data_IF_493859735725
#
_entry.id   IF_493859735725
#
_cell.length_a   1.000
_cell.length_b   1.000
_cell.length_c   1.000
_cell.angle_alpha   90.00
_cell.angle_beta   90.00
_cell.angle_gamma   90.00
#
_symmetry.space_group_name_H-M   'P 1'
#
loop_
_entity.id
_entity.type
_entity.pdbx_description
1 polymer ?
#
# COMPACT_ATOMS: atom_id res chain seq x y z
N UNK A 1 24.53 5.23 21.00
CA UNK A 1 23.43 3.90 21.35
C UNK A 1 23.00 3.50 22.71
N UNK A 2 23.65 3.52 23.65
CA UNK A 2 23.86 3.03 24.91
C UNK A 2 22.45 3.45 25.38
N UNK A 3 22.00 4.94 25.17
CA UNK A 3 21.15 5.71 25.72
C UNK A 3 19.80 5.26 25.29
N UNK A 4 19.94 5.16 23.79
CA UNK A 4 18.39 4.80 23.21
C UNK A 4 17.99 2.89 24.02
N UNK A 5 19.13 2.40 24.14
CA UNK A 5 18.60 0.79 24.17
C UNK A 5 17.68 1.11 26.45
N UNK A 6 18.22 1.85 26.57
CA UNK A 6 17.58 2.25 27.50
C UNK A 6 15.92 3.17 28.21
N UNK A 7 15.58 3.70 26.74
CA UNK A 7 14.55 3.87 26.86
C UNK A 7 13.65 3.04 26.07
N UNK A 8 13.92 2.14 25.52
CA UNK A 8 13.06 0.85 24.84
C UNK A 8 13.00 -0.06 25.89
N UNK A 9 12.08 -0.37 26.18
CA UNK A 9 11.74 -1.82 26.77
C UNK A 9 11.57 -3.23 25.90
N UNK A 10 13.03 -3.64 26.57
CA UNK A 10 13.56 -5.12 25.72
C UNK A 10 12.57 -5.91 25.93
N UNK A 11 11.50 -6.18 26.86
CA UNK A 11 10.67 -7.05 27.04
C UNK A 11 9.21 -6.82 25.67
N UNK A 12 8.76 -5.81 25.71
CA UNK A 12 8.00 -5.41 24.92
C UNK A 12 8.16 -4.61 23.82
N UNK A 13 9.94 -4.11 23.31
CA UNK A 13 9.89 -3.42 21.86
C UNK A 13 9.22 -2.44 21.83
N UNK A 14 9.12 -1.81 22.95
CA UNK A 14 8.55 -0.39 22.33
C UNK A 14 9.05 0.39 23.34
N UNK A 15 9.08 1.70 23.55
CA UNK A 15 10.00 2.83 24.09
C UNK A 15 8.57 3.14 25.11
N UNK A 16 9.72 3.47 25.84
CA UNK A 16 8.81 3.65 27.53
C UNK A 16 8.11 5.01 27.98
N UNK A 17 8.83 6.28 26.81
CA UNK A 17 8.01 6.93 26.68
C UNK A 17 6.73 7.28 25.50
N UNK A 18 5.50 7.17 26.02
CA UNK A 18 4.09 6.84 25.45
C UNK A 18 4.29 7.89 24.05
N UNK A 19 4.63 9.28 24.41
CA UNK A 19 4.68 10.37 23.43
C UNK A 19 5.58 9.82 21.98
N UNK A 20 6.72 9.36 22.66
CA UNK A 20 8.11 8.70 21.68
C UNK A 20 7.55 7.44 20.63
N UNK A 21 6.89 6.79 21.49
CA UNK A 21 6.18 5.60 20.92
C UNK A 21 5.29 5.80 19.51
N UNK A 22 4.12 7.29 20.10
CA UNK A 22 3.10 7.42 19.54
C UNK A 22 3.39 8.03 18.35
N UNK A 23 4.41 8.52 18.18
CA UNK A 23 5.45 9.63 17.18
C UNK A 23 5.68 8.20 15.97
N UNK A 24 6.83 7.52 16.83
CA UNK A 24 7.19 6.64 16.17
C UNK A 24 5.72 5.71 14.91
N UNK A 25 4.90 5.37 16.12
CA UNK A 25 4.08 4.53 14.76
C UNK A 25 3.60 5.18 13.97
N UNK A 26 2.83 6.46 14.05
CA UNK A 26 2.39 7.80 13.56
C UNK A 26 3.31 7.21 12.04
N UNK A 27 4.93 8.22 12.02
CA UNK A 27 5.15 7.79 11.05
C UNK A 27 5.88 6.43 10.31
N UNK A 28 5.84 5.05 11.24
CA UNK A 28 5.27 3.74 10.27
C UNK A 28 4.58 3.94 9.91
N UNK A 29 3.27 4.43 10.07
CA UNK A 29 1.88 4.29 9.39
C UNK A 29 2.03 4.95 8.07
N UNK A 30 2.60 6.26 8.47
CA UNK A 30 2.74 6.97 6.79
C UNK A 30 3.73 6.28 5.86
N UNK A 31 4.85 5.65 6.41
CA UNK A 31 5.26 5.07 5.64
C UNK A 31 4.77 3.64 5.24
N UNK A 32 4.05 2.64 5.83
CA UNK A 32 3.45 1.80 5.44
C UNK A 32 2.47 1.94 4.75
N UNK A 33 1.73 3.25 4.98
CA UNK A 33 0.24 3.65 3.82
C UNK A 33 1.04 4.03 2.35
N UNK A 34 2.27 4.38 2.56
CA UNK A 34 2.59 4.95 1.06
C UNK A 34 2.88 3.33 0.43
N UNK A 35 3.64 2.51 1.21
CA UNK A 35 4.26 1.22 0.50
C UNK A 35 2.64 0.19 -0.24
N UNK A 36 1.67 0.53 0.55
CA UNK A 36 0.55 -0.28 0.24
C UNK A 36 -0.28 0.67 -0.90
N UNK A 37 -0.12 1.75 -1.28
CA UNK A 37 -0.80 2.97 -2.09
C UNK A 37 0.14 2.49 -3.28
N UNK A 38 1.82 2.70 -2.99
CA UNK A 38 2.32 2.44 -4.54
C UNK A 38 2.51 0.66 -4.83
N UNK A 39 2.12 0.02 -3.73
CA UNK A 39 1.72 -1.47 -4.14
C UNK A 39 0.15 -1.36 -4.86
N UNK A 40 -0.46 -1.00 -4.75
CA UNK A 40 -1.75 -0.70 -5.42
C UNK A 40 -1.82 0.05 -6.61
N UNK A 41 -1.03 1.31 -6.75
CA UNK A 41 -0.36 1.86 -7.89
C UNK A 41 0.04 0.44 -9.13
N UNK A 42 1.23 0.01 -8.39
CA UNK A 42 1.96 -0.80 -9.09
C UNK A 42 0.65 -2.18 -9.70
N UNK A 43 -0.42 -2.52 -9.13
CA UNK A 43 -1.09 -3.48 -9.34
C UNK A 43 -2.07 -2.79 -10.29
N UNK A 44 -2.74 -1.99 -10.36
CA UNK A 44 -3.18 -1.35 -11.30
C UNK A 44 -2.69 -0.71 -12.59
N UNK A 45 -1.40 -0.73 -12.66
CA UNK A 45 -0.58 -0.49 -14.22
C UNK A 45 -0.66 -2.07 -14.53
N UNK A 46 -0.16 -3.24 -14.11
CA UNK A 46 -0.09 -4.31 -14.17
C UNK A 46 -1.54 -5.11 -15.09
N UNK A 47 -2.45 -4.47 -13.58
CA UNK A 47 -4.28 -4.75 -14.89
C UNK A 47 -4.50 -3.90 -16.22
N UNK A 48 -4.03 -2.41 -16.34
CA UNK A 48 -4.33 -2.21 -17.37
C UNK A 48 -3.52 -2.42 -18.71
N UNK A 49 -2.63 -3.35 -18.65
CA UNK A 49 -1.80 -3.81 -19.34
C UNK A 49 -2.17 -5.35 -20.11
N UNK A 50 -3.29 -6.07 -18.36
CA UNK A 50 -3.89 -7.15 -19.28
C UNK A 50 -5.29 -6.80 -19.88
N UNK A 51 -6.04 -5.62 -19.80
CA UNK A 51 -6.91 -5.27 -20.05
C UNK A 51 -7.08 -4.77 -21.55
N UNK A 52 -5.63 -4.08 -21.98
CA UNK A 52 -4.94 -3.95 -23.29
C UNK A 52 -4.63 -4.64 -24.31
N UNK A 53 -4.38 -6.18 -23.60
CA UNK A 53 -4.03 -7.37 -24.15
C UNK A 53 -5.34 -8.36 -24.21
N UNK A 54 -6.21 -7.92 -23.79
CA UNK A 54 -7.33 -8.75 -23.98
C UNK A 54 -8.63 -7.85 -24.91
N UNK A 55 -8.28 -6.71 -24.65
CA UNK A 55 -8.87 -5.97 -25.86
C UNK A 55 -8.63 -6.15 -27.26
N UNK A 56 -7.22 -6.25 -27.41
CA UNK A 56 -6.85 -7.21 -28.74
C UNK A 56 -6.79 -7.71 -29.06
N UNK A 57 -6.76 -8.69 -28.51
CA UNK A 57 -7.20 -10.59 -28.41
C UNK A 57 -8.84 -10.81 -28.84
N UNK A 58 -9.85 -10.01 -27.91
CA UNK A 58 -11.11 -10.43 -27.88
C UNK A 58 -11.87 -9.18 -28.88
N UNK A 59 -11.08 -8.26 -29.32
CA UNK A 59 -11.78 -7.14 -29.76
C UNK A 59 -12.28 -5.97 -29.01
N UNK A 60 -12.87 -5.04 -29.61
CA UNK A 60 -13.31 -4.15 -28.78
C UNK A 60 -14.91 -4.35 -28.64
N UNK A 61 -15.03 -5.41 -27.60
CA UNK A 61 -16.17 -5.78 -26.85
C UNK A 61 -16.82 -4.46 -25.75
N UNK A 62 -18.15 -4.01 -25.86
CA UNK A 62 -18.79 -2.55 -24.88
C UNK A 62 -18.91 -2.95 -23.66
N UNK A 63 -19.27 -4.62 -23.35
CA UNK A 63 -19.82 -4.66 -22.45
C UNK A 63 -18.74 -4.83 -21.31
N UNK A 64 -17.68 -5.96 -21.72
CA UNK A 64 -16.55 -5.95 -21.00
C UNK A 64 -15.35 -4.87 -20.75
N UNK A 65 -15.43 -4.46 -21.85
CA UNK A 65 -14.49 -2.44 -21.59
C UNK A 65 -15.46 -1.84 -20.36
N UNK A 66 -16.91 -1.80 -20.32
CA UNK A 66 -17.83 -1.19 -19.36
C UNK A 66 -17.37 -1.90 -18.06
N UNK A 67 -17.35 -3.21 -17.91
CA UNK A 67 -17.22 -3.97 -16.47
C UNK A 67 -15.58 -3.66 -16.15
N UNK A 68 -14.58 -3.58 -16.95
CA UNK A 68 -13.38 -3.12 -16.52
C UNK A 68 -13.38 -2.00 -16.02
N UNK A 69 -14.31 -0.55 -16.94
CA UNK A 69 -13.91 1.06 -16.18
C UNK A 69 -14.42 0.83 -14.67
N UNK A 70 -15.57 0.09 -14.67
CA UNK A 70 -15.96 0.27 -13.40
C UNK A 70 -15.50 -0.64 -12.25
N UNK A 71 -15.11 -1.67 -12.52
CA UNK A 71 -13.70 -2.52 -11.48
C UNK A 71 -12.53 -1.55 -11.31
N UNK A 72 -12.22 -0.97 -12.10
CA UNK A 72 -10.65 0.04 -12.08
C UNK A 72 -11.57 1.24 -11.16
N UNK A 73 -12.51 1.39 -11.57
CA UNK A 73 -12.71 2.76 -10.00
C UNK A 73 -13.48 2.79 -9.25
N UNK A 74 -13.84 1.42 -8.80
CA UNK A 74 -14.56 1.19 -7.40
C UNK A 74 -13.74 0.37 -6.85
#
# INVERSE_FOLDING_TARGET
MAELEEQISRITCKFNDQNLEDQYKEIKWEKNGNYIWNLMLLGHIIFLLIILDDIKQLGIQPIYISVQIICSIA
#
